data_IF_703972736968
#
_entry.id   IF_703972736968
#
_cell.length_a   1.000
_cell.length_b   1.000
_cell.length_c   1.000
_cell.angle_alpha   90.00
_cell.angle_beta   90.00
_cell.angle_gamma   90.00
#
_symmetry.space_group_name_H-M   'P 1'
#
loop_
_entity.id
_entity.type
_entity.pdbx_description
1 polymer ?
#
# COMPACT_ATOMS: atom_id res chain seq x y z
N UNK A 1 12.56 -7.45 -21.73
CA UNK A 1 12.81 -6.54 -20.41
C UNK A 1 13.02 -7.87 -19.44
N UNK A 2 14.94 -7.39 -19.15
CA UNK A 2 15.12 -8.66 -17.92
C UNK A 2 15.11 -7.81 -16.60
N UNK A 3 14.43 -8.10 -15.61
CA UNK A 3 14.01 -7.70 -14.07
C UNK A 3 14.71 -8.82 -13.34
N UNK A 4 15.33 -8.31 -11.81
CA UNK A 4 15.29 -9.29 -10.96
C UNK A 4 14.30 -8.96 -10.01
N UNK A 5 13.40 -10.05 -9.20
CA UNK A 5 11.90 -9.57 -8.62
C UNK A 5 12.76 -10.38 -6.89
N UNK A 6 12.49 -10.01 -5.99
CA UNK A 6 12.56 -10.58 -5.09
C UNK A 6 11.14 -10.51 -4.40
N UNK A 7 10.70 -12.03 -4.14
CA UNK A 7 9.60 -11.91 -3.13
C UNK A 7 9.90 -12.17 -2.26
N UNK A 8 8.94 -11.51 -0.89
CA UNK A 8 9.57 -11.71 0.55
C UNK A 8 7.51 -12.28 0.91
N UNK A 9 7.40 -13.24 0.85
CA UNK A 9 5.67 -13.79 1.10
C UNK A 9 5.81 -13.32 2.37
N UNK A 10 6.75 -13.42 3.58
CA UNK A 10 6.19 -12.55 4.83
C UNK A 10 5.50 -13.66 5.34
N UNK A 11 4.29 -12.99 6.72
CA UNK A 11 3.77 -13.80 7.81
C UNK A 11 1.95 -14.09 7.34
N UNK A 12 1.19 -14.83 7.82
CA UNK A 12 -0.02 -14.85 7.18
C UNK A 12 -0.47 -15.41 6.28
N UNK A 13 -1.57 -14.83 6.07
CA UNK A 13 -1.85 -14.61 4.46
C UNK A 13 -0.93 -14.23 3.17
N UNK A 14 0.06 -13.83 3.81
CA UNK A 14 1.42 -13.00 2.79
C UNK A 14 1.70 -14.27 1.98
N UNK A 15 1.63 -15.78 2.57
CA UNK A 15 2.41 -16.53 1.57
C UNK A 15 1.30 -17.41 0.68
N UNK A 16 0.30 -17.14 1.00
CA UNK A 16 -0.89 -17.01 -0.54
C UNK A 16 -1.21 -16.49 -1.27
N UNK A 17 -1.18 -15.20 -0.78
CA UNK A 17 -1.57 -14.26 -1.38
C UNK A 17 -0.26 -13.40 -2.84
N UNK A 18 0.53 -13.47 -2.26
CA UNK A 18 2.23 -13.00 -2.77
C UNK A 18 2.24 -14.03 -3.72
N UNK A 19 1.87 -15.80 -3.95
CA UNK A 19 1.82 -16.45 -5.07
C UNK A 19 1.18 -16.09 -6.04
N UNK A 20 0.20 -15.72 -6.01
CA UNK A 20 -0.65 -14.87 -6.92
C UNK A 20 -0.27 -13.98 -7.50
N UNK A 21 0.50 -12.96 -6.98
CA UNK A 21 1.05 -11.67 -7.43
C UNK A 21 2.52 -12.47 -8.11
N UNK A 22 3.50 -13.33 -7.86
CA UNK A 22 4.50 -13.67 -8.44
C UNK A 22 3.54 -14.32 -9.82
N UNK A 23 2.50 -15.40 -9.79
CA UNK A 23 2.11 -16.01 -10.71
C UNK A 23 1.37 -15.27 -12.20
N UNK A 24 1.21 -13.85 -11.42
CA UNK A 24 0.24 -12.77 -13.00
C UNK A 24 1.92 -12.25 -13.43
N UNK A 25 2.78 -11.81 -12.73
CA UNK A 25 3.82 -11.61 -12.92
C UNK A 25 4.61 -12.78 -13.82
N UNK A 26 4.53 -13.74 -13.76
CA UNK A 26 5.28 -14.87 -14.90
C UNK A 26 4.44 -14.83 -16.28
N UNK A 27 2.99 -14.75 -16.09
CA UNK A 27 2.27 -14.20 -16.84
C UNK A 27 2.28 -13.30 -17.93
N UNK A 28 2.48 -12.18 -17.35
CA UNK A 28 2.96 -11.16 -17.50
C UNK A 28 4.65 -11.18 -18.96
N UNK A 29 5.08 -12.15 -18.19
CA UNK A 29 6.52 -12.25 -18.88
C UNK A 29 6.36 -13.55 -20.01
N UNK A 30 5.77 -14.14 -19.80
CA UNK A 30 5.46 -14.58 -20.93
C UNK A 30 4.98 -14.12 -22.44
N UNK A 31 3.79 -13.13 -21.83
CA UNK A 31 2.51 -12.79 -22.68
C UNK A 31 3.96 -11.53 -23.36
N UNK A 32 4.54 -10.77 -22.69
CA UNK A 32 4.95 -10.08 -23.19
C UNK A 32 6.60 -9.70 -23.86
N UNK A 33 7.11 -11.24 -23.44
CA UNK A 33 8.36 -11.89 -23.49
C UNK A 33 9.37 -10.92 -23.00
N UNK A 34 9.22 -10.48 -21.84
CA UNK A 34 9.83 -10.39 -20.59
C UNK A 34 10.72 -11.84 -19.90
N UNK A 35 11.62 -10.94 -19.29
CA UNK A 35 12.80 -12.66 -18.70
C UNK A 35 12.40 -11.96 -17.04
N UNK A 36 11.27 -12.18 -16.14
CA UNK A 36 11.87 -11.93 -14.74
C UNK A 36 12.31 -13.12 -14.23
N UNK A 37 13.62 -12.79 -13.15
CA UNK A 37 14.21 -13.68 -12.56
C UNK A 37 13.73 -13.70 -11.01
N UNK A 38 13.13 -14.59 -10.40
CA UNK A 38 12.75 -14.49 -9.01
C UNK A 38 13.49 -14.90 -8.31
N UNK A 39 13.86 -14.26 -7.07
CA UNK A 39 14.42 -14.44 -6.17
C UNK A 39 13.24 -14.87 -4.89
N UNK A 40 13.96 -15.65 -3.63
CA UNK A 40 13.15 -15.33 -2.62
C UNK A 40 13.77 -15.42 -1.42
N UNK A 41 13.11 -14.38 -0.16
CA UNK A 41 13.76 -14.46 1.39
C UNK A 41 12.27 -14.25 2.24
N UNK A 42 13.07 -14.20 3.56
CA UNK A 42 12.02 -14.86 4.69
C UNK A 42 11.76 -13.12 5.23
N UNK A 43 11.17 -12.64 5.94
CA UNK A 43 10.77 -11.57 7.18
C UNK A 43 9.90 -11.40 7.49
N UNK A 44 9.84 -11.09 8.90
CA UNK A 44 8.65 -10.99 10.02
C UNK A 44 8.81 -12.20 10.81
N UNK A 45 7.89 -12.32 11.23
CA UNK A 45 7.85 -13.51 12.46
C UNK A 45 8.47 -15.12 12.00
N UNK A 46 8.12 -15.41 10.43
CA UNK A 46 8.67 -16.35 9.88
C UNK A 46 9.95 -16.52 9.81
N UNK A 47 10.97 -15.01 10.14
CA UNK A 47 12.42 -14.69 9.90
C UNK A 47 12.55 -14.90 11.71
N UNK A 48 11.92 -14.42 12.69
CA UNK A 48 12.19 -14.36 14.17
C UNK A 48 11.96 -16.06 14.56
N UNK A 49 11.12 -17.05 13.88
CA UNK A 49 11.04 -17.84 14.20
C UNK A 49 12.77 -18.85 13.92
N UNK A 50 12.98 -18.11 12.73
CA UNK A 50 14.21 -19.18 12.08
C UNK A 50 15.47 -18.59 12.40
N UNK A 51 15.53 -16.92 12.77
CA UNK A 51 17.15 -16.70 12.79
C UNK A 51 17.36 -16.18 14.06
N UNK A 52 15.85 -15.59 14.84
CA UNK A 52 15.20 -14.94 16.10
C UNK A 52 15.56 -13.17 15.24
N UNK A 53 15.96 -13.17 14.44
CA UNK A 53 16.25 -11.46 13.44
C UNK A 53 14.60 -11.26 12.16
N UNK A 54 13.81 -10.22 12.94
CA UNK A 54 12.76 -9.59 11.91
C UNK A 54 13.40 -10.04 10.47
N UNK A 55 14.56 -9.23 10.11
CA UNK A 55 15.16 -8.80 9.21
C UNK A 55 16.47 -9.57 8.58
N UNK A 56 16.65 -10.81 8.55
CA UNK A 56 17.98 -11.36 8.31
C UNK A 56 18.93 -10.39 7.13
N UNK A 57 20.36 -10.40 7.60
CA UNK A 57 20.96 -9.74 6.55
C UNK A 57 21.08 -9.97 5.18
N UNK A 58 21.44 -11.49 4.99
CA UNK A 58 20.61 -11.90 3.77
C UNK A 58 19.42 -10.98 2.62
N UNK A 59 18.14 -11.45 3.71
CA UNK A 59 17.18 -10.75 2.77
C UNK A 59 17.21 -9.39 2.39
N UNK A 60 18.14 -8.46 3.46
CA UNK A 60 18.12 -7.17 3.15
C UNK A 60 19.36 -7.45 1.84
N UNK A 61 20.69 -7.74 1.57
CA UNK A 61 21.58 -7.42 0.75
C UNK A 61 20.65 -7.77 -0.54
N UNK A 62 20.05 -9.18 -0.90
CA UNK A 62 19.10 -9.71 -1.76
C UNK A 62 17.87 -8.38 -2.43
N UNK A 63 17.55 -7.58 -0.92
CA UNK A 63 16.43 -6.76 -1.33
C UNK A 63 17.30 -5.40 -1.94
N UNK A 64 18.54 -5.19 -1.40
CA UNK A 64 19.34 -4.26 -2.01
C UNK A 64 19.79 -4.62 -3.75
N UNK A 65 19.99 -5.46 -4.25
CA UNK A 65 20.07 -6.26 -5.57
C UNK A 65 19.20 -6.57 -6.20
N UNK A 66 18.08 -6.29 -6.04
CA UNK A 66 16.96 -6.46 -6.70
C UNK A 66 15.98 -5.35 -7.46
N UNK A 67 15.96 -5.28 -8.70
CA UNK A 67 15.27 -4.36 -9.20
C UNK A 67 14.19 -3.65 -8.52
N UNK A 68 12.95 -4.84 -7.76
CA UNK A 68 11.71 -4.50 -7.35
C UNK A 68 11.53 -5.81 -6.08
N UNK A 69 10.81 -5.20 -5.20
CA UNK A 69 10.48 -6.62 -3.93
C UNK A 69 8.49 -6.32 -4.13
N UNK A 70 7.99 -7.80 -4.18
CA UNK A 70 7.16 -8.06 -3.99
C UNK A 70 6.82 -8.94 -2.77
N UNK A 71 6.10 -7.97 -2.04
CA UNK A 71 6.03 -8.48 -0.70
C UNK A 71 4.30 -8.56 -0.21
N UNK A 72 4.13 -9.65 0.89
CA UNK A 72 2.51 -9.94 0.84
C UNK A 72 2.03 -9.32 2.46
N UNK A 73 2.80 -10.03 3.55
CA UNK A 73 2.18 -9.06 4.22
C UNK A 73 3.14 -9.59 5.85
N UNK A 74 3.11 -8.73 6.89
CA UNK A 74 4.10 -8.96 8.51
C UNK A 74 2.88 -8.97 9.42
N UNK A 75 3.45 -9.40 10.55
CA UNK A 75 2.69 -9.34 12.03
C UNK A 75 2.22 -10.71 12.58
N UNK A 76 2.22 -10.88 13.68
CA UNK A 76 1.65 -12.35 14.43
C UNK A 76 1.33 -11.91 15.83
N UNK A 77 -0.32 -12.82 16.08
CA UNK A 77 -0.98 -12.37 17.35
C UNK A 77 -0.16 -12.48 18.53
N UNK A 78 0.81 -13.24 18.21
CA UNK A 78 1.69 -13.52 19.67
C UNK A 78 2.45 -12.39 20.34
N UNK A 79 2.62 -11.69 19.39
CA UNK A 79 3.17 -10.00 19.61
C UNK A 79 2.73 -9.25 20.25
N UNK A 80 1.25 -9.32 19.54
CA UNK A 80 0.47 -7.97 19.96
C UNK A 80 -0.43 -8.35 21.55
N UNK A 81 0.12 -9.22 21.36
CA UNK A 81 -0.61 -9.48 23.12
C UNK A 81 0.62 -9.34 24.59
N UNK A 82 1.66 -9.72 23.78
CA UNK A 82 2.82 -9.12 24.55
C UNK A 82 3.29 -8.06 24.75
N UNK A 83 3.26 -7.54 25.65
CA UNK A 83 3.95 -5.92 25.51
C UNK A 83 5.81 -6.27 25.99
N UNK A 84 5.92 -7.14 26.41
CA UNK A 84 7.34 -7.68 26.89
C UNK A 84 8.10 -7.73 25.60
N UNK A 85 7.58 -8.23 24.77
CA UNK A 85 8.27 -8.85 23.19
C UNK A 85 9.33 -7.54 23.16
N UNK A 86 10.71 -8.07 23.13
CA UNK A 86 11.83 -6.76 22.60
C UNK A 86 11.68 -7.14 20.89
N UNK A 87 11.77 -8.54 20.40
CA UNK A 87 11.54 -8.14 19.16
C UNK A 87 10.34 -8.38 18.50
N UNK A 88 9.70 -7.50 17.07
CA UNK A 88 8.58 -7.76 16.49
C UNK A 88 8.44 -7.89 14.99
N UNK A 89 7.92 -8.57 14.60
CA UNK A 89 7.85 -8.83 12.97
C UNK A 89 7.83 -7.02 12.45
N UNK A 90 7.21 -6.02 12.87
CA UNK A 90 7.14 -4.93 12.03
C UNK A 90 8.64 -4.06 12.42
N UNK A 91 9.29 -4.71 13.40
CA UNK A 91 10.60 -3.88 13.26
C UNK A 91 11.73 -4.03 12.13
N UNK A 92 11.38 -5.06 11.09
CA UNK A 92 12.08 -6.01 9.92
C UNK A 92 11.50 -4.47 8.82
N UNK A 93 9.97 -4.14 8.59
CA UNK A 93 9.09 -3.69 7.55
C UNK A 93 9.78 -2.19 7.81
N UNK A 94 9.90 -1.61 9.31
CA UNK A 94 10.75 -0.47 9.65
C UNK A 94 11.95 -0.48 8.94
N UNK A 95 12.84 -1.33 9.40
CA UNK A 95 14.16 -1.60 9.03
C UNK A 95 14.39 -1.61 7.54
N UNK A 96 13.91 -2.22 6.84
CA UNK A 96 14.15 -2.57 5.24
C UNK A 96 13.30 -1.09 4.61
N UNK A 97 12.09 -0.25 4.64
CA UNK A 97 11.96 0.99 4.89
C UNK A 97 12.99 1.81 4.67
N UNK A 98 13.86 2.15 5.80
CA UNK A 98 15.06 2.85 6.19
C UNK A 98 16.04 2.51 5.40
N UNK A 99 16.58 1.16 5.04
CA UNK A 99 17.95 1.17 4.18
C UNK A 99 17.55 0.87 3.08
N UNK A 100 16.56 1.17 2.63
CA UNK A 100 16.29 0.91 1.08
C UNK A 100 15.70 2.58 0.71
N UNK A 101 15.72 3.67 1.46
CA UNK A 101 15.35 5.43 1.50
C UNK A 101 14.11 5.34 1.17
N UNK A 102 13.09 4.45 1.86
CA UNK A 102 11.69 4.24 0.96
C UNK A 102 11.09 5.23 1.71
N UNK A 103 11.17 6.24 1.12
CA UNK A 103 10.33 7.36 1.90
C UNK A 103 9.28 8.08 1.07
N UNK A 104 8.09 7.50 0.46
CA UNK A 104 6.77 7.70 -0.40
C UNK A 104 6.17 6.58 -0.38
N UNK A 105 4.87 6.36 0.02
CA UNK A 105 4.25 5.40 0.03
C UNK A 105 3.18 5.48 -0.69
N UNK A 106 2.72 5.41 -2.10
CA UNK A 106 1.35 5.43 -2.77
C UNK A 106 0.15 4.72 -2.45
N UNK A 107 -0.35 4.62 -2.11
CA UNK A 107 -1.73 3.77 -2.05
C UNK A 107 -2.96 4.37 -2.75
N UNK A 108 -3.03 3.84 -3.94
CA UNK A 108 -4.33 4.32 -4.95
C UNK A 108 -5.59 3.54 -4.71
N UNK A 109 -6.60 4.43 -4.49
CA UNK A 109 -7.92 4.18 -3.82
C UNK A 109 -8.53 3.84 -4.97
N UNK A 110 -8.24 3.13 -5.99
CA UNK A 110 -9.10 2.17 -7.33
C UNK A 110 -10.49 1.27 -7.24
N UNK A 111 -11.65 2.25 -7.52
CA UNK A 111 -12.73 1.95 -7.55
C UNK A 111 -13.36 0.90 -8.52
N UNK A 112 -13.76 -0.76 -8.43
CA UNK A 112 -14.41 -1.32 -8.92
C UNK A 112 -15.81 -0.85 -9.60
N UNK A 113 -16.68 -0.52 -10.61
CA UNK A 113 -17.71 -0.25 -10.57
C UNK A 113 -18.55 -1.52 -10.67
N UNK A 114 -17.88 -3.17 -10.56
CA UNK A 114 -18.85 -4.26 -9.62
C UNK A 114 -18.58 -4.37 -8.37
N UNK A 115 -18.33 -2.95 -7.57
CA UNK A 115 -17.64 -3.92 -6.43
C UNK A 115 -18.56 -2.61 -5.54
N UNK A 116 -19.36 -1.86 -6.14
CA UNK A 116 -20.23 0.05 -5.72
C UNK A 116 -20.64 -0.75 -4.23
N UNK A 117 -21.78 -1.96 -4.13
CA UNK A 117 -22.73 -2.28 -3.66
C UNK A 117 -21.25 -3.19 -2.67
N UNK A 118 -20.30 -3.37 -2.46
CA UNK A 118 -19.14 -4.27 -1.63
C UNK A 118 -19.21 -2.68 -0.34
N UNK A 119 -18.89 -1.65 -0.86
CA UNK A 119 -18.96 -0.98 0.49
C UNK A 119 -20.09 -0.29 0.78
N UNK A 120 -19.84 -0.03 2.02
CA UNK A 120 -20.81 0.97 3.08
C UNK A 120 -21.26 2.04 2.50
N UNK A 121 -20.79 2.68 1.87
CA UNK A 121 -21.50 4.02 1.44
C UNK A 121 -21.82 3.89 -0.12
N UNK A 122 -23.00 4.89 -0.13
CA UNK A 122 -23.90 4.52 -1.17
C UNK A 122 -23.15 4.93 -2.67
N UNK A 123 -23.36 3.76 -3.78
CA UNK A 123 -23.32 3.97 -5.08
C UNK A 123 -22.76 5.47 -4.96
N UNK A 124 -23.97 6.40 -5.38
CA UNK A 124 -24.06 7.45 -5.78
C UNK A 124 -22.93 8.32 -4.97
N UNK A 125 -22.33 8.24 -4.46
CA UNK A 125 -21.00 8.66 -3.45
C UNK A 125 -20.04 8.45 -3.86
N UNK A 126 -19.74 7.14 -4.27
CA UNK A 126 -18.10 6.64 -4.49
C UNK A 126 -18.05 6.43 -6.11
N UNK A 127 -19.28 6.14 -6.92
CA UNK A 127 -18.80 6.49 -8.41
C UNK A 127 -18.24 7.30 -9.56
N UNK A 128 -17.14 7.39 -9.43
CA UNK A 128 -16.24 7.70 -9.88
C UNK A 128 -15.17 8.58 -9.24
N UNK A 129 -14.83 8.11 -8.11
CA UNK A 129 -13.55 7.61 -6.96
C UNK A 129 -12.65 7.27 -7.45
N UNK A 130 -11.19 7.95 -7.64
CA UNK A 130 -10.35 7.62 -7.94
C UNK A 130 -8.96 8.61 -7.56
N UNK A 131 -8.49 7.78 -5.99
CA UNK A 131 -7.78 8.82 -5.32
C UNK A 131 -6.32 7.89 -5.47
N UNK A 132 -5.03 8.69 -5.34
CA UNK A 132 -4.21 8.20 -5.11
C UNK A 132 -3.44 9.04 -4.19
N UNK A 133 -2.74 8.20 -2.86
CA UNK A 133 -2.20 9.23 -1.73
C UNK A 133 -0.69 8.57 -1.56
N UNK A 134 -0.51 9.97 -1.16
CA UNK A 134 1.57 9.99 -0.85
C UNK A 134 1.07 10.12 0.09
N UNK A 135 1.56 9.21 1.56
CA UNK A 135 1.98 8.92 2.51
C UNK A 135 3.14 9.36 2.73
N UNK A 136 3.83 10.26 3.33
CA UNK A 136 5.49 10.37 4.16
C UNK A 136 5.54 9.12 4.76
N UNK A 137 7.17 8.14 4.86
CA UNK A 137 7.40 6.83 5.29
C UNK A 137 8.37 7.15 6.09
N UNK A 138 9.59 8.00 6.40
CA UNK A 138 10.40 8.13 6.90
C UNK A 138 10.67 9.07 8.40
N UNK A 139 9.65 10.26 8.66
CA UNK A 139 9.41 10.88 9.73
C UNK A 139 8.31 10.34 10.66
N UNK A 140 8.02 11.52 11.06
CA UNK A 140 6.45 11.66 12.12
C UNK A 140 6.81 10.52 13.52
N UNK A 141 5.78 10.20 14.44
CA UNK A 141 5.95 9.53 15.26
C UNK A 141 6.33 8.32 15.19
N UNK A 142 6.15 8.03 14.14
CA UNK A 142 7.10 6.12 13.66
C UNK A 142 8.68 6.40 14.09
N UNK A 143 9.45 7.13 13.77
CA UNK A 143 10.88 6.87 13.89
C UNK A 143 11.25 8.70 14.78
N UNK A 144 10.44 9.46 15.26
CA UNK A 144 10.84 10.08 16.65
C UNK A 144 11.22 9.47 17.95
N UNK A 145 11.73 9.97 19.02
CA UNK A 145 12.45 9.41 20.23
C UNK A 145 11.00 9.04 21.14
N UNK A 146 11.39 7.81 21.17
CA UNK A 146 9.72 7.51 22.12
C UNK A 146 10.32 7.53 23.99
N UNK A 147 9.53 7.75 24.75
CA UNK A 147 9.83 7.74 26.01
C UNK A 147 8.45 7.26 26.79
N UNK A 148 9.04 6.49 28.07
CA UNK A 148 8.42 6.12 29.34
C UNK A 148 9.13 6.25 30.33
N UNK A 149 8.47 6.32 31.36
CA UNK A 149 9.06 6.70 32.59
C UNK A 149 8.66 5.47 33.55
N UNK A 150 9.67 4.85 34.56
CA UNK A 150 9.81 3.76 35.35
C UNK A 150 8.44 3.14 35.81
N UNK A 151 7.54 4.24 36.20
CA UNK A 151 6.31 4.60 36.91
C UNK A 151 5.61 4.03 36.39
N UNK A 152 5.55 4.24 34.60
CA UNK A 152 4.78 4.12 33.95
C UNK A 152 3.29 4.58 34.01
N UNK A 153 3.61 5.91 34.16
CA UNK A 153 2.45 7.27 34.59
C UNK A 153 2.92 8.63 33.19
N UNK A 154 3.74 8.73 32.73
CA UNK A 154 4.01 9.30 31.45
C UNK A 154 4.72 8.53 30.54
N UNK A 155 4.67 8.99 29.19
CA UNK A 155 4.72 8.46 28.16
C UNK A 155 4.61 9.62 26.76
N UNK A 156 5.89 9.64 26.37
CA UNK A 156 6.00 10.28 25.11
C UNK A 156 6.37 9.66 23.61
N UNK A 157 5.97 10.44 22.71
CA UNK A 157 6.42 10.16 21.27
C UNK A 157 6.75 11.61 20.33
N UNK A 158 7.63 11.40 19.98
CA UNK A 158 7.93 12.98 19.05
C UNK A 158 8.06 13.08 17.94
N UNK A 159 6.76 13.56 17.31
CA UNK A 159 6.71 14.20 15.70
C UNK A 159 7.95 15.15 15.82
N UNK A 160 8.38 14.52 14.52
CA UNK A 160 9.28 15.79 13.99
C UNK A 160 9.29 15.32 12.68
N UNK A 161 9.92 16.49 11.76
CA UNK A 161 9.85 16.32 10.33
C UNK A 161 11.20 16.93 9.69
N UNK A 162 12.27 17.43 8.60
CA UNK A 162 12.52 18.41 8.08
C UNK A 162 12.35 18.30 7.17
N UNK A 163 12.89 19.40 6.75
CA UNK A 163 12.33 20.19 5.32
C UNK A 163 12.25 19.25 4.47
N UNK A 164 13.66 18.44 4.31
CA UNK A 164 14.06 17.68 3.05
C UNK A 164 12.69 16.27 2.77
N UNK A 165 12.63 16.04 3.74
CA UNK A 165 11.28 15.02 3.84
C UNK A 165 10.06 15.34 2.86
N UNK A 166 9.93 16.40 3.37
CA UNK A 166 8.54 17.01 3.17
C UNK A 166 8.54 17.30 1.32
N UNK A 167 10.10 18.06 0.83
CA UNK A 167 10.48 18.46 -0.13
C UNK A 167 10.66 17.92 -1.27
N UNK A 168 11.22 15.85 -0.87
CA UNK A 168 11.03 15.30 -1.81
C UNK A 168 9.68 14.67 -2.45
N UNK A 169 8.97 13.88 -0.95
CA UNK A 169 7.54 13.93 -1.23
C UNK A 169 6.60 14.80 -1.92
N UNK A 170 6.64 15.82 -1.60
CA UNK A 170 6.05 17.23 -2.16
C UNK A 170 6.60 16.78 -3.78
N UNK A 171 7.48 16.66 -3.98
CA UNK A 171 7.80 16.98 -5.84
C UNK A 171 7.25 15.61 -6.13
N UNK A 172 7.61 14.29 -5.83
CA UNK A 172 6.63 12.92 -6.21
C UNK A 172 5.07 13.07 -6.41
N UNK A 173 4.42 13.82 -5.65
CA UNK A 173 2.99 13.72 -5.46
C UNK A 173 2.20 15.19 -6.59
N UNK A 174 3.30 16.18 -6.64
CA UNK A 174 2.67 17.44 -7.75
C UNK A 174 3.14 16.43 -9.52
N UNK A 175 4.34 15.83 -9.83
CA UNK A 175 4.47 14.95 -10.71
C UNK A 175 3.60 13.91 -10.93
N UNK A 176 3.32 13.43 -10.04
CA UNK A 176 2.10 12.12 -10.19
C UNK A 176 0.52 13.35 -10.39
N UNK A 177 0.37 14.24 -10.20
CA UNK A 177 -0.36 15.26 -10.05
C UNK A 177 -0.98 15.81 -11.54
N UNK A 178 0.34 15.60 -12.55
CA UNK A 178 0.29 16.16 -13.50
C UNK A 178 0.04 15.41 -14.76
N UNK A 179 0.31 14.40 -14.15
CA UNK A 179 -0.40 12.87 -14.88
C UNK A 179 -1.54 12.45 -14.93
N UNK A 180 -2.18 13.19 -13.81
CA UNK A 180 -3.48 13.08 -13.49
C UNK A 180 -4.73 14.02 -13.57
N UNK A 181 -5.53 14.51 -12.40
CA UNK A 181 -6.68 15.37 -13.12
C UNK A 181 -5.73 16.88 -12.76
N UNK A 182 -4.57 16.90 -12.11
CA UNK A 182 -3.73 18.15 -11.92
C UNK A 182 -4.20 18.93 -11.07
N UNK A 183 -4.93 18.18 -9.26
CA UNK A 183 -5.26 18.42 -8.30
C UNK A 183 -4.36 17.82 -7.57
N UNK A 184 -4.14 18.37 -6.26
CA UNK A 184 -3.11 18.14 -5.44
C UNK A 184 -4.29 18.53 -3.79
N UNK A 185 -4.34 18.01 -3.01
CA UNK A 185 -4.81 18.24 -1.50
C UNK A 185 -3.54 17.94 -0.64
N UNK A 186 -2.84 19.08 0.03
CA UNK A 186 -2.13 18.50 1.06
C UNK A 186 -2.86 18.81 2.20
N UNK A 187 -2.84 17.71 3.06
CA UNK A 187 -3.18 17.64 4.04
C UNK A 187 -2.46 17.41 5.87
N UNK A 188 -3.21 18.44 6.17
CA UNK A 188 -1.75 18.47 8.08
C UNK A 188 -2.84 19.07 8.84
N UNK A 189 -2.17 19.32 10.03
CA UNK A 189 -3.23 19.93 11.56
C UNK A 189 -2.14 21.15 11.82
N UNK A 190 -1.96 21.90 10.83
CA UNK A 190 -0.59 23.34 10.83
C UNK A 190 -1.35 24.52 11.79
N UNK A 191 -2.76 24.03 11.76
CA UNK A 191 -3.72 24.91 13.31
C UNK A 191 -3.04 25.02 14.63
N UNK A 192 -2.47 23.60 15.09
CA UNK A 192 -2.16 22.83 16.11
C UNK A 192 -0.43 22.56 16.14
N UNK A 193 -0.40 21.44 14.90
CA UNK A 193 1.16 21.42 14.99
C UNK A 193 2.34 22.23 14.29
N UNK A 194 2.99 22.47 14.78
CA UNK A 194 4.38 22.90 14.06
C UNK A 194 4.95 22.40 12.87
N UNK A 195 4.62 20.73 13.19
CA UNK A 195 5.16 20.35 12.26
C UNK A 195 4.57 20.13 10.78
N UNK A 196 3.61 20.27 11.03
CA UNK A 196 1.68 20.37 9.91
C UNK A 196 2.38 22.07 9.48
N UNK A 197 2.84 23.29 10.47
CA UNK A 197 3.10 24.81 9.82
C UNK A 197 4.41 24.53 8.59
N UNK A 198 5.55 23.71 9.36
CA UNK A 198 6.66 23.37 8.31
C UNK A 198 6.33 22.86 7.15
N UNK A 199 5.45 22.12 6.70
CA UNK A 199 4.84 20.96 5.85
C UNK A 199 4.03 21.80 5.25
N UNK A 200 3.37 22.70 6.01
CA UNK A 200 2.46 23.41 4.83
C UNK A 200 3.19 24.84 4.16
N UNK A 201 4.01 25.48 4.59
CA UNK A 201 4.71 26.46 4.00
C UNK A 201 5.85 25.51 3.03
N UNK A 202 6.73 24.24 3.54
CA UNK A 202 7.23 23.63 2.36
C UNK A 202 6.40 23.38 0.83
N UNK A 203 5.27 22.84 1.22
CA UNK A 203 4.34 22.90 -0.07
C UNK A 203 4.12 23.98 -0.84
N UNK A 204 3.29 24.71 -0.02
CA UNK A 204 3.20 26.01 -0.35
C UNK A 204 4.70 26.80 -1.45
N UNK A 205 6.09 26.52 -0.66
CA UNK A 205 6.96 27.27 -1.44
C UNK A 205 7.44 26.22 -3.34
N UNK A 206 6.73 24.69 -2.68
CA UNK A 206 6.90 23.83 -4.61
C UNK A 206 5.86 24.16 -5.43
N UNK A 207 5.14 24.76 -4.77
CA UNK A 207 3.62 25.13 -5.63
C UNK A 207 4.19 25.59 -6.56
N UNK A 208 4.38 26.90 -6.28
CA UNK A 208 5.29 27.42 -7.39
C UNK A 208 5.75 27.11 -8.35
N UNK A 209 6.43 26.17 -8.43
CA UNK A 209 7.20 25.56 -9.54
C UNK A 209 6.09 24.67 -10.04
N UNK A 210 5.02 23.92 -9.97
CA UNK A 210 3.93 23.43 -10.17
C UNK A 210 2.68 24.20 -10.40
N UNK A 211 2.62 25.60 -11.36
CA UNK A 211 1.73 26.50 -11.60
C UNK A 211 0.56 26.10 -12.26
N UNK A 212 0.61 24.18 -12.80
CA UNK A 212 -0.40 24.14 -13.88
C UNK A 212 -1.12 23.16 -13.09
N UNK A 213 -0.65 22.93 -11.56
CA UNK A 213 -1.65 21.58 -10.55
C UNK A 213 -2.07 22.83 -9.55
N UNK A 214 -3.50 22.99 -9.28
CA UNK A 214 -4.59 23.04 -8.50
C UNK A 214 -4.27 22.42 -7.21
N UNK A 215 -3.39 23.57 -6.37
CA UNK A 215 -3.27 23.29 -4.92
C UNK A 215 -3.90 23.54 -3.58
N UNK A 216 -4.87 22.79 -2.94
CA UNK A 216 -5.85 22.72 -1.69
C UNK A 216 -5.10 22.79 -0.58
N UNK A 217 -4.70 22.99 0.78
CA UNK A 217 -4.90 22.55 1.87
C UNK A 217 -5.62 22.40 2.45
N UNK A 218 -5.64 21.01 3.11
CA UNK A 218 -7.17 20.84 4.33
C UNK A 218 -6.53 20.19 5.51
N UNK A 219 -6.86 20.28 6.52
CA UNK A 219 -7.08 20.07 7.90
C UNK A 219 -7.50 18.35 8.02
N UNK A 220 -7.09 17.35 8.59
CA UNK A 220 -6.89 16.22 8.83
C UNK A 220 -8.14 15.97 8.84
N UNK A 221 -8.63 16.46 10.17
CA UNK A 221 -10.24 16.30 10.62
C UNK A 221 -11.60 17.23 9.52
N UNK A 222 -11.39 17.24 9.00
CA UNK A 222 -12.08 17.69 7.35
C UNK A 222 -12.06 16.80 6.53
N UNK A 223 -10.37 16.63 5.81
CA UNK A 223 -9.88 15.25 5.22
C UNK A 223 -10.60 14.28 5.53
N UNK A 224 -10.56 13.57 6.88
CA UNK A 224 -11.22 12.24 6.96
C UNK A 224 -13.61 12.36 6.73
N UNK A 225 -13.56 13.61 7.16
CA UNK A 225 -15.47 14.15 6.56
C UNK A 225 -15.37 14.12 5.37
N UNK A 226 -14.64 14.68 4.06
CA UNK A 226 -14.48 14.82 3.18
C UNK A 226 -14.71 13.22 2.13
N UNK A 227 -13.59 12.53 2.73
CA UNK A 227 -13.60 11.26 2.37
C UNK A 227 -14.45 10.54 2.75
N UNK A 228 -15.83 10.50 3.22
CA UNK A 228 -16.89 9.42 3.63
C UNK A 228 -17.80 10.39 2.99
N UNK A 229 -17.97 11.85 2.80
CA UNK A 229 -18.66 12.30 2.19
C UNK A 229 -18.72 13.03 0.81
N UNK A 230 -17.46 13.01 0.64
CA UNK A 230 -17.21 12.92 -1.37
C UNK A 230 -15.92 13.40 -2.01
N UNK A 231 -15.83 11.86 -1.36
CA UNK A 231 -14.54 10.94 -2.32
C UNK A 231 -14.18 11.62 -3.41
N UNK A 232 -14.94 11.98 -4.03
CA UNK A 232 -14.78 12.25 -5.79
C UNK A 232 -13.79 13.61 -5.94
N UNK A 233 -13.85 14.83 -5.18
CA UNK A 233 -12.99 15.97 -4.41
C UNK A 233 -11.59 15.60 -4.49
N UNK A 234 -11.40 14.35 -3.95
CA UNK A 234 -9.49 14.29 -4.08
C UNK A 234 -9.23 13.86 -5.68
N UNK A 235 -7.99 13.73 -6.37
CA UNK A 235 -7.73 13.44 -6.94
C UNK A 235 -5.57 12.79 -6.32
N UNK A 236 -5.14 13.81 -5.90
CA UNK A 236 -3.56 13.53 -5.02
C UNK A 236 -4.28 14.11 -4.07
N UNK A 237 -3.20 13.14 -2.54
CA UNK A 237 -3.20 13.48 -1.47
C UNK A 237 -2.29 13.71 -1.05
N UNK A 238 -1.74 14.44 -0.83
CA UNK A 238 -0.66 14.47 0.15
C UNK A 238 -0.74 14.81 1.39
N UNK A 239 0.21 13.63 2.32
CA UNK A 239 -0.05 13.82 3.45
C UNK A 239 1.12 12.98 4.50
N UNK A 240 1.51 13.59 6.09
CA UNK A 240 2.54 13.53 6.53
C UNK A 240 2.16 11.25 6.96
N UNK A 241 3.13 10.81 7.67
CA UNK A 241 3.28 9.71 7.64
C UNK A 241 1.62 9.13 8.66
N UNK A 242 1.87 9.50 9.97
CA UNK A 242 0.28 9.17 10.80
C UNK A 242 -0.55 9.77 10.34
N UNK A 243 -0.90 10.71 9.89
CA UNK A 243 -2.29 10.59 8.95
C UNK A 243 -2.57 10.51 7.72
N UNK A 244 -1.59 10.09 6.78
CA UNK A 244 -1.79 8.93 6.22
C UNK A 244 -1.90 7.32 6.47
N UNK A 245 -1.68 7.06 7.13
CA UNK A 245 -1.60 5.78 7.83
C UNK A 245 -3.72 5.51 7.92
N UNK A 246 -4.04 6.96 8.99
CA UNK A 246 -5.29 6.69 9.41
C UNK A 246 -6.11 7.31 8.31
N UNK A 247 -5.91 8.03 7.08
CA UNK A 247 -6.70 8.68 6.30
C UNK A 247 -7.16 7.06 4.89
N UNK A 248 -5.77 6.36 4.68
CA UNK A 248 -5.89 5.14 3.81
C UNK A 248 -6.66 4.25 4.71
N UNK A 249 -6.43 3.85 5.69
CA UNK A 249 -7.42 2.82 6.08
C UNK A 249 -8.72 3.36 6.33
N UNK A 250 -9.09 4.66 6.64
CA UNK A 250 -10.06 4.91 6.31
C UNK A 250 -10.65 4.92 4.90
N UNK A 251 -9.87 5.59 4.02
CA UNK A 251 -10.71 5.15 2.40
C UNK A 251 -10.62 4.15 1.73
N UNK A 252 -9.63 3.08 2.23
CA UNK A 252 -9.98 1.41 2.33
C UNK A 252 -11.68 0.91 2.09
N UNK A 253 -12.25 1.78 2.79
CA UNK A 253 -13.92 1.80 2.94
C UNK A 253 -14.49 1.94 1.69
N UNK A 254 -14.02 2.85 0.67
CA UNK A 254 -14.20 3.30 -0.07
C UNK A 254 -14.02 2.11 -1.38
N UNK A 255 -13.37 1.50 -1.27
CA UNK A 255 -13.02 0.25 -2.18
C UNK A 255 -13.89 -1.47 -1.78
N UNK A 256 -14.23 -0.85 -0.96
CA UNK A 256 -15.03 -2.27 -0.14
C UNK A 256 -14.17 -3.29 0.43
N UNK A 257 -13.27 -3.15 0.36
CA UNK A 257 -12.21 -4.16 0.89
C UNK A 257 -10.90 -4.11 0.81
N UNK A 258 -10.47 -3.68 2.08
CA UNK A 258 -8.82 -4.12 2.17
C UNK A 258 -8.50 -5.33 0.77
N UNK A 259 -8.80 -6.38 0.50
CA UNK A 259 -8.17 -7.19 0.09
C UNK A 259 -7.94 -6.75 -1.39
N UNK A 260 -8.53 -5.50 -1.82
CA UNK A 260 -8.17 -4.96 -3.11
C UNK A 260 -7.30 -4.01 -3.21
N UNK A 261 -7.03 -3.25 -2.33
CA UNK A 261 -6.08 -2.17 -2.14
C UNK A 261 -4.38 -2.33 -2.34
N UNK A 262 -3.99 -2.19 -3.43
CA UNK A 262 -2.06 -2.22 -3.73
C UNK A 262 -1.70 -1.20 -2.80
N UNK A 263 0.06 -1.40 -2.58
CA UNK A 263 0.50 -0.12 -2.40
C UNK A 263 2.06 -0.41 -3.09
N UNK A 264 2.69 0.75 -2.96
CA UNK A 264 3.92 1.09 -3.17
C UNK A 264 4.74 1.87 -2.39
N UNK A 265 6.20 1.41 -1.63
CA UNK A 265 6.87 2.46 -1.20
C UNK A 265 7.95 2.50 -2.05
N UNK A 266 8.31 3.72 -2.07
CA UNK A 266 9.29 4.53 -3.41
C UNK A 266 10.14 4.95 -2.64
N UNK A 267 11.32 4.93 -3.06
CA UNK A 267 12.37 6.08 -2.83
C UNK A 267 13.42 6.42 -4.09
N UNK A 268 14.38 6.62 -4.10
CA UNK A 268 15.22 6.84 -5.36
C UNK A 268 15.77 5.14 -5.94
N UNK A 269 15.70 4.23 -4.99
CA UNK A 269 16.16 2.83 -5.69
C UNK A 269 15.24 1.99 -5.74
N UNK A 270 15.58 0.80 -5.09
CA UNK A 270 14.46 -0.46 -5.45
C UNK A 270 13.47 -0.52 -4.89
N UNK A 271 12.44 0.15 -5.82
CA UNK A 271 11.00 0.05 -4.86
C UNK A 271 10.35 -1.58 -4.39
N UNK A 272 8.88 -1.37 -3.17
CA UNK A 272 8.80 -2.26 -2.18
C UNK A 272 7.07 -2.46 -2.79
N UNK A 273 6.64 -3.43 -2.94
CA UNK A 273 5.08 -3.25 -3.71
C UNK A 273 4.32 -4.49 -2.45
N UNK A 274 3.46 -3.77 -2.21
CA UNK A 274 2.79 -4.96 -1.08
C UNK A 274 1.04 -4.82 -0.93
N UNK A 275 0.52 -5.63 -0.43
CA UNK A 275 -1.48 -5.06 -0.14
C UNK A 275 -1.27 -4.19 0.81
N UNK A 276 -2.68 -3.59 1.00
CA UNK A 276 -2.10 -2.49 2.09
C UNK A 276 -2.41 -3.47 3.54
N UNK A 277 -2.99 -4.49 3.47
CA UNK A 277 -3.91 -5.68 4.33
C UNK A 277 -2.63 -5.73 5.00
N UNK A 278 -2.85 -6.81 6.42
CA UNK A 278 -2.40 -7.40 7.56
C UNK A 278 -2.20 -8.70 7.35
N UNK A 279 -1.24 -9.39 7.90
CA UNK A 279 -1.45 -11.08 7.98
C UNK A 279 -2.29 -11.61 8.15
N UNK A 280 -3.33 -11.04 8.50
CA UNK A 280 -4.84 -12.15 8.93
C UNK A 280 -4.66 -13.15 9.57
N UNK A 281 -3.72 -13.56 10.18
CA UNK A 281 -3.73 -15.56 10.79
C UNK A 281 -4.56 -16.27 10.80
N UNK A 282 -5.92 -15.68 11.34
CA UNK A 282 -7.44 -16.27 11.53
C UNK A 282 -7.80 -16.96 10.18
N UNK A 283 -7.23 -16.60 9.41
CA UNK A 283 -8.08 -17.03 8.03
C UNK A 283 -6.51 -17.76 6.90
N UNK A 284 -5.51 -17.68 7.68
CA UNK A 284 -4.48 -17.99 7.09
C UNK A 284 -4.30 -19.94 6.91
N UNK A 285 -3.46 -19.85 5.38
CA UNK A 285 -4.28 -21.38 5.29
C UNK A 285 -5.40 -22.29 5.00
N UNK A 286 -6.31 -21.18 5.23
CA UNK A 286 -7.65 -21.58 5.14
C UNK A 286 -8.59 -21.40 3.38
N UNK A 287 -7.48 -21.02 2.59
CA UNK A 287 -7.92 -20.97 1.04
C UNK A 287 -9.11 -19.55 0.99
N UNK A 288 -8.40 -18.54 2.17
CA UNK A 288 -10.21 -17.58 2.28
C UNK A 288 -9.51 -16.17 1.57
N UNK A 289 -8.25 -16.16 2.06
CA UNK A 289 -7.48 -14.47 1.67
C UNK A 289 -7.90 -13.88 0.05
N UNK A 290 -7.96 -12.74 -0.27
CA UNK A 290 -8.17 -12.39 -1.43
C UNK A 290 -7.06 -11.75 -1.75
N UNK A 291 -6.19 -12.77 -2.90
CA UNK A 291 -5.48 -12.02 -3.83
C UNK A 291 -5.30 -10.93 -4.31
N UNK A 292 -6.12 -10.54 -4.55
CA UNK A 292 -6.15 -9.70 -5.17
C UNK A 292 -5.34 -7.85 -5.54
N UNK A 293 -5.25 -7.68 -4.10
CA UNK A 293 -4.58 -6.93 -3.65
C UNK A 293 -2.98 -7.03 -3.70
N UNK A 294 -2.29 -8.40 -3.76
CA UNK A 294 -0.83 -8.79 -3.69
C UNK A 294 -1.07 -8.85 -5.58
N UNK A 295 -1.75 -8.81 -6.43
CA UNK A 295 -1.82 -8.77 -7.80
C UNK A 295 -1.90 -7.60 -7.94
N UNK A 296 -2.94 -6.71 -7.65
CA UNK A 296 -2.57 -5.19 -8.05
C UNK A 296 -1.57 -4.64 -7.89
N UNK A 297 -0.53 -5.12 -6.73
CA UNK A 297 0.37 -4.46 -6.21
C UNK A 297 1.58 -4.97 -7.49
N UNK A 298 1.59 -6.58 -7.91
CA UNK A 298 2.42 -6.55 -9.31
C UNK A 298 1.69 -5.87 -10.28
N UNK A 299 1.02 -5.01 -10.17
CA UNK A 299 0.76 -4.53 -11.42
C UNK A 299 1.14 -2.79 -10.84
N UNK A 300 1.08 -2.88 -9.96
CA UNK A 300 1.68 -1.23 -9.40
C UNK A 300 3.46 -1.17 -9.88
N UNK A 301 4.01 -2.34 -9.20
CA UNK A 301 5.30 -2.89 -9.52
C UNK A 301 5.88 -2.39 -11.49
N UNK A 302 4.89 -3.26 -12.69
CA UNK A 302 5.28 -3.53 -13.68
C UNK A 302 4.98 -1.81 -13.94
N UNK A 303 3.91 -0.75 -13.61
CA UNK A 303 3.89 0.63 -14.00
C UNK A 303 4.86 1.50 -13.42
N UNK A 304 5.21 1.72 -12.02
CA UNK A 304 6.03 2.25 -11.15
C UNK A 304 7.91 1.90 -11.06
N UNK A 305 7.92 0.52 -11.16
CA UNK A 305 9.17 0.48 -10.94
C UNK A 305 9.91 0.02 -12.50
N UNK A 306 9.03 -0.58 -13.40
CA UNK A 306 9.60 -0.75 -14.80
C UNK A 306 9.08 0.06 -16.02
N UNK A 307 8.30 0.63 -15.54
CA UNK A 307 7.38 1.50 -16.86
C UNK A 307 6.62 0.64 -17.79
N UNK A 308 6.23 -0.25 -17.71
CA UNK A 308 5.32 -1.26 -18.07
C UNK A 308 3.97 -0.73 -18.02
N UNK A 309 3.43 0.35 -18.52
CA UNK A 309 2.44 0.37 -18.70
C UNK A 309 0.96 -0.32 -19.22
N UNK A 310 1.17 -1.02 -20.12
CA UNK A 310 0.30 -2.07 -21.36
C UNK A 310 0.22 -3.13 -20.29
N UNK A 311 1.37 -3.55 -19.51
CA UNK A 311 1.31 -4.71 -18.92
C UNK A 311 0.49 -4.54 -17.38
N UNK A 312 1.05 -3.47 -17.28
CA UNK A 312 -0.10 -2.73 -15.84
C UNK A 312 -1.60 -2.86 -15.82
N UNK A 313 -1.76 -2.51 -17.02
CA UNK A 313 -3.42 -2.12 -17.43
C UNK A 313 -4.08 -3.86 -17.91
N UNK A 314 -3.12 -4.41 -18.41
CA UNK A 314 -3.17 -5.43 -18.82
C UNK A 314 -3.82 -5.96 -17.21
N UNK A 315 -2.94 -6.40 -16.38
CA UNK A 315 -3.10 -6.82 -15.02
C UNK A 315 -4.69 -6.38 -14.51
N UNK A 316 -4.83 -5.21 -14.57
CA UNK A 316 -6.27 -4.21 -13.92
C UNK A 316 -7.29 -4.83 -14.65
N UNK A 317 -6.85 -4.73 -16.11
CA UNK A 317 -8.18 -5.16 -16.97
C UNK A 317 -8.67 -6.30 -16.53
N UNK A 318 -7.84 -7.67 -16.31
CA UNK A 318 -7.76 -8.86 -16.04
C UNK A 318 -8.50 -8.88 -14.67
N UNK A 319 -8.46 -8.30 -13.91
CA UNK A 319 -8.94 -7.90 -12.36
C UNK A 319 -10.68 -7.87 -12.52
N UNK A 320 -10.54 -6.70 -13.22
CA UNK A 320 -11.75 -6.02 -13.65
C UNK A 320 -12.87 -6.92 -14.20
N UNK A 321 -12.63 -7.85 -15.45
CA UNK A 321 -13.55 -8.52 -16.33
C UNK A 321 -13.60 -10.00 -14.99
N UNK A 322 -12.58 -10.37 -14.02
CA UNK A 322 -12.59 -11.26 -12.99
C UNK A 322 -14.07 -10.62 -12.18
N UNK A 323 -13.93 -9.66 -12.02
CA UNK A 323 -15.02 -9.20 -10.99
C UNK A 323 -16.64 -8.85 -11.81
N UNK A 324 -16.27 -8.54 -13.33
CA UNK A 324 -17.68 -8.47 -14.17
C UNK A 324 -18.18 -9.77 -14.64
N UNK A 325 -17.40 -10.86 -14.92
CA UNK A 325 -17.91 -12.27 -14.53
C UNK A 325 -18.65 -12.57 -13.01
N UNK A 326 -18.72 -11.98 -12.41
CA UNK A 326 -19.67 -12.04 -11.17
C UNK A 326 -18.48 -13.03 -9.52
N UNK A 327 -17.66 -13.30 -10.46
CA UNK A 327 -16.93 -13.77 -8.80
C UNK A 327 -16.31 -12.89 -7.89
N UNK A 328 -16.29 -13.50 -6.90
CA UNK A 328 -16.43 -12.60 -5.54
C UNK A 328 -15.25 -13.34 -4.20
N UNK A 329 -14.53 -12.94 -3.99
CA UNK A 329 -13.85 -13.87 -1.92
C UNK A 329 -14.66 -13.31 -1.69
N UNK A 330 -14.82 -14.04 -0.44
CA UNK A 330 -15.46 -13.89 0.61
C UNK A 330 -15.48 -12.49 1.66
N UNK A 331 -14.97 -11.29 0.90
CA UNK A 331 -14.74 -10.24 1.88
C UNK A 331 -15.56 -9.19 0.96
N UNK A 332 -15.64 -9.70 -0.45
CA UNK A 332 -16.57 -8.35 -1.42
C UNK A 332 -17.33 -9.28 -1.67
N UNK A 333 -17.62 -10.29 -1.52
CA UNK A 333 -19.26 -10.83 -1.49
C UNK A 333 -20.39 -10.00 -0.78
N UNK A 334 -21.44 -9.65 -1.20
CA UNK A 334 -23.14 -9.57 -0.48
C UNK A 334 -23.67 -10.54 -1.03
N UNK A 335 -25.28 -10.43 -0.39
CA UNK A 335 -26.09 -10.95 -0.21
C UNK A 335 -26.70 -11.64 -1.85
N UNK A 336 -26.35 -10.80 -2.65
CA UNK A 336 -26.74 -11.01 -3.74
C UNK A 336 -25.82 -12.49 -4.65
N UNK A 337 -24.93 -11.74 -4.25
CA UNK A 337 -23.68 -12.72 -4.79
C UNK A 337 -23.91 -14.38 -5.17
N UNK A 338 -24.24 -15.05 -6.16
CA UNK A 338 -24.52 -16.45 -6.02
C UNK A 338 -23.41 -17.53 -5.37
N UNK A 339 -23.35 -18.17 -4.64
CA UNK A 339 -22.64 -19.20 -3.84
C UNK A 339 -21.92 -19.95 -5.15
N UNK A 340 -22.08 -20.45 -6.33
CA UNK A 340 -20.94 -20.71 -6.87
C UNK A 340 -20.03 -20.01 -7.60
N UNK A 341 -20.26 -18.11 -7.28
CA UNK A 341 -19.66 -17.05 -7.48
C UNK A 341 -18.63 -16.73 -6.47
N UNK A 342 -18.71 -17.63 -5.35
CA UNK A 342 -17.75 -17.45 -4.11
C UNK A 342 -16.50 -18.48 -3.98
N UNK A 343 -14.98 -17.12 -4.20
CA UNK A 343 -14.50 -18.31 -4.45
C UNK A 343 -13.19 -18.01 -3.28
N UNK A 344 -12.21 -19.12 -3.11
CA UNK A 344 -11.27 -19.29 -2.62
C UNK A 344 -10.18 -18.45 -3.25
N UNK A 345 -9.39 -18.38 -2.49
CA UNK A 345 -7.47 -17.68 -2.51
C UNK A 345 -6.73 -18.42 -4.37
N UNK A 346 -7.12 -19.48 -4.15
CA UNK A 346 -6.43 -20.15 -5.07
C UNK A 346 -7.47 -20.07 -6.65
N UNK A 347 -8.45 -20.43 -6.04
CA UNK A 347 -9.60 -20.15 -7.57
C UNK A 347 -9.88 -18.81 -7.89
N UNK A 348 -9.83 -17.70 -7.22
CA UNK A 348 -9.81 -16.29 -7.49
C UNK A 348 -8.25 -15.63 -8.21
N UNK A 349 -7.51 -16.50 -7.93
CA UNK A 349 -6.10 -16.44 -8.05
C UNK A 349 -6.31 -16.55 -10.02
N UNK A 350 -6.45 -17.93 -9.83
CA UNK A 350 -6.67 -18.48 -11.49
C UNK A 350 -7.48 -17.94 -12.35
N UNK A 351 -8.85 -17.13 -11.81
CA UNK A 351 -9.47 -16.59 -12.84
C UNK A 351 -8.92 -15.68 -13.11
N UNK A 352 -7.96 -14.84 -12.89
CA UNK A 352 -7.39 -13.48 -12.70
C UNK A 352 -6.59 -13.91 -14.31
N UNK A 353 -6.08 -15.34 -14.12
CA UNK A 353 -5.30 -15.71 -14.90
C UNK A 353 -5.89 -16.08 -16.17
N UNK A 354 -7.13 -16.65 -16.10
CA UNK A 354 -7.96 -17.07 -17.27
C UNK A 354 -8.33 -15.37 -18.24
N UNK A 355 -8.58 -14.40 -17.70
CA UNK A 355 -8.99 -13.05 -18.36
C UNK A 355 -7.48 -12.53 -18.82
N UNK A 356 -6.26 -12.84 -17.94
CA UNK A 356 -4.82 -11.76 -18.35
C UNK A 356 -4.56 -13.27 -20.16
N UNK A 357 -5.11 -13.04 -20.74
CA UNK A 357 -5.08 -14.07 -21.84
C UNK A 357 -3.79 -13.36 -23.41
#
# INVERSE_FOLDING_TARGET
MKKNILIIPGDGIGQEVTTWGKQVLNRIAEKYNHEFIFDEAIMGHTAIEATGNPLPDETLEKAKASDAILFGAIGHAKYDNDPSAKVRPEQGLLKIRKELGLYANLRPILLFDELLDASSLKPEVLRGTDILFFRELTGDVYFGEKKRNEDNTFASDLMNYHRYEVERITRKAYDAARTRNKKLCSVDKANVLETSRLWREVVQEIAKEYPDVETEHMFIDNAAMQLVKNPKKFDVVLTANLFGDILTDEASQIAGSMGMLASASIGDGTGFFEPIHGSAHDIAGQNKANPLASILSAALMLDIAFGLLDEAKAVTNAVSETLKAGWRTGDIANAETAADKILGTEEMGAKVLEFLK
#
